data_IF_132375844745
#
_entry.id   IF_132375844745
#
_cell.length_a   1.000
_cell.length_b   1.000
_cell.length_c   1.000
_cell.angle_alpha   90.00
_cell.angle_beta   90.00
_cell.angle_gamma   90.00
#
_symmetry.space_group_name_H-M   'P 1'
#
loop_
_entity.id
_entity.type
_entity.pdbx_description
1 polymer ?
#
# COMPACT_ATOMS: atom_id res chain seq x y z
N UNK A 1 -33.20 -9.19 7.03
CA UNK A 1 -31.55 -9.10 7.04
C UNK A 1 -31.17 -8.03 7.77
N UNK A 2 -31.30 -7.45 8.94
CA UNK A 2 -30.23 -6.04 9.28
C UNK A 2 -28.88 -6.74 9.20
N UNK A 3 -27.97 -6.06 8.29
CA UNK A 3 -27.04 -5.25 7.99
C UNK A 3 -26.33 -5.17 10.05
N UNK A 4 -25.08 -5.91 10.39
CA UNK A 4 -24.50 -5.68 11.24
C UNK A 4 -24.36 -3.94 11.81
N UNK A 5 -24.83 -3.29 12.50
CA UNK A 5 -24.24 -1.85 12.75
C UNK A 5 -23.20 -2.07 13.02
N UNK A 6 -22.00 -1.81 12.51
CA UNK A 6 -20.48 -1.30 12.73
C UNK A 6 -20.75 -0.62 14.02
N UNK A 7 -19.88 -0.46 15.01
CA UNK A 7 -20.17 0.08 16.35
C UNK A 7 -19.31 1.37 15.54
N UNK A 8 -19.58 2.86 15.98
CA UNK A 8 -19.10 3.94 15.35
C UNK A 8 -18.27 4.08 15.70
N UNK A 9 -16.83 4.20 15.12
CA UNK A 9 -15.98 4.55 14.91
C UNK A 9 -15.23 5.60 16.46
N UNK A 10 -15.05 5.93 17.12
CA UNK A 10 -14.05 6.76 18.15
C UNK A 10 -13.30 7.29 17.26
N UNK A 11 -13.23 8.61 17.23
CA UNK A 11 -12.53 9.74 16.32
C UNK A 11 -11.18 9.90 17.36
N UNK A 12 -9.94 9.84 16.95
CA UNK A 12 -9.12 10.20 18.15
C UNK A 12 -7.76 10.87 16.82
N UNK A 13 -7.93 12.29 17.63
CA UNK A 13 -6.82 13.24 16.83
C UNK A 13 -5.35 13.08 17.26
N UNK A 14 -4.81 13.39 16.10
CA UNK A 14 -3.26 12.85 16.29
C UNK A 14 -2.49 13.90 16.10
N UNK A 15 -1.93 15.09 16.81
CA UNK A 15 -1.48 16.42 16.51
C UNK A 15 -0.57 16.02 16.27
N UNK A 16 0.84 15.22 16.94
CA UNK A 16 2.09 15.09 17.09
C UNK A 16 1.93 13.48 16.90
N UNK A 17 3.03 13.34 15.86
CA UNK A 17 3.37 11.91 15.70
C UNK A 17 4.11 11.10 16.39
N UNK A 18 3.66 9.88 17.14
CA UNK A 18 5.24 8.99 18.04
C UNK A 18 6.35 8.81 17.06
N UNK A 19 7.50 8.85 17.45
CA UNK A 19 8.48 8.58 16.94
C UNK A 19 8.77 7.52 16.54
N UNK A 20 8.83 7.19 15.06
CA UNK A 20 8.94 5.54 14.51
C UNK A 20 9.54 4.59 15.34
N UNK A 21 10.73 5.15 15.90
CA UNK A 21 11.23 3.98 16.89
C UNK A 21 10.55 3.56 17.81
N UNK A 22 9.32 4.08 18.64
CA UNK A 22 8.38 3.68 19.30
C UNK A 22 7.20 3.01 19.12
N UNK A 23 6.95 3.23 17.34
CA UNK A 23 5.82 2.46 16.41
C UNK A 23 6.06 1.04 16.42
N UNK A 24 7.54 0.87 15.85
CA UNK A 24 8.29 -0.57 16.02
C UNK A 24 8.55 -1.01 17.13
N UNK A 25 8.77 -0.35 18.38
CA UNK A 25 8.81 -1.30 19.66
C UNK A 25 7.39 -1.20 19.69
N UNK A 26 6.46 -1.26 19.77
CA UNK A 26 5.04 -1.53 19.78
C UNK A 26 4.43 -3.00 19.41
N UNK A 27 5.32 -2.98 17.85
CA UNK A 27 4.95 -4.29 17.49
C UNK A 27 5.44 -5.61 18.42
N UNK A 28 6.96 -5.26 18.82
CA UNK A 28 7.37 -6.86 19.86
C UNK A 28 6.47 -7.30 20.93
N UNK A 29 6.07 -6.80 21.61
CA UNK A 29 5.22 -7.78 22.44
C UNK A 29 3.72 -8.44 22.16
N UNK A 30 3.34 -7.97 20.85
CA UNK A 30 2.65 -8.61 19.84
C UNK A 30 2.82 -9.89 19.74
N UNK A 31 3.92 -10.06 19.03
CA UNK A 31 4.27 -11.51 18.54
C UNK A 31 4.10 -12.44 19.31
N UNK A 32 4.13 -12.30 20.66
CA UNK A 32 3.64 -13.72 21.96
C UNK A 32 2.41 -13.64 21.70
N UNK A 33 1.18 -12.50 21.85
CA UNK A 33 0.12 -12.63 21.71
C UNK A 33 -0.78 -13.67 21.33
N UNK A 34 -1.37 -14.77 21.91
CA UNK A 34 -2.68 -15.49 21.56
C UNK A 34 -3.49 -15.15 20.99
N UNK A 35 -3.77 -15.13 19.34
CA UNK A 35 -5.23 -14.38 18.60
C UNK A 35 -6.47 -14.58 19.21
N UNK A 36 -7.33 -13.77 19.83
CA UNK A 36 -8.63 -14.29 19.42
C UNK A 36 -9.18 -12.77 18.79
N UNK A 37 -8.90 -13.15 17.54
CA UNK A 37 -9.68 -11.59 16.72
C UNK A 37 -11.42 -12.07 16.09
N UNK A 38 -12.17 -11.50 17.09
CA UNK A 38 -13.30 -11.29 16.70
C UNK A 38 -13.72 -9.88 16.24
N UNK A 39 -12.84 -8.70 16.81
CA UNK A 39 -13.19 -7.67 15.99
C UNK A 39 -11.92 -6.37 15.59
N UNK A 40 -11.68 -5.85 15.04
CA UNK A 40 -10.61 -4.72 14.62
C UNK A 40 -10.96 -3.44 15.55
N UNK A 41 -9.75 -2.83 16.06
CA UNK A 41 -9.99 -1.08 16.71
C UNK A 41 -11.08 -0.66 15.65
N UNK A 42 -12.22 -0.54 16.37
CA UNK A 42 -13.20 0.65 16.25
C UNK A 42 -12.51 2.33 16.24
N UNK A 43 -11.91 2.80 15.98
CA UNK A 43 -11.06 3.80 15.84
C UNK A 43 -10.91 4.89 14.60
N UNK A 44 -11.27 5.85 14.55
CA UNK A 44 -10.51 7.00 13.51
C UNK A 44 -9.60 7.33 13.95
N UNK A 45 -8.63 7.78 13.53
CA UNK A 45 -6.92 8.23 13.56
C UNK A 45 -7.22 9.52 12.48
N UNK A 46 -7.12 10.66 13.28
CA UNK A 46 -7.20 12.11 12.38
C UNK A 46 -5.73 12.72 12.66
N UNK A 47 -4.96 13.03 11.37
CA UNK A 47 -4.61 14.06 11.18
C UNK A 47 -5.12 15.07 10.84
N UNK A 48 -5.38 16.63 11.46
CA UNK A 48 -6.06 17.69 11.11
C UNK A 48 -4.99 18.22 10.23
N UNK A 49 -3.76 18.80 10.52
CA UNK A 49 -2.95 19.49 9.65
C UNK A 49 -1.60 18.80 9.23
N UNK A 50 -1.47 18.13 7.86
CA UNK A 50 -0.22 17.81 7.64
C UNK A 50 0.02 18.29 5.98
N UNK A 51 1.00 19.04 6.28
CA UNK A 51 1.70 19.82 4.96
C UNK A 51 2.42 18.67 4.03
N UNK A 52 1.98 19.02 2.68
CA UNK A 52 2.44 18.14 1.88
C UNK A 52 4.19 18.54 1.03
N UNK A 53 4.80 18.31 1.86
CA UNK A 53 6.43 18.64 1.80
C UNK A 53 6.78 18.64 0.56
N UNK A 54 7.12 19.73 0.14
CA UNK A 54 7.69 19.68 -1.06
C UNK A 54 8.86 18.88 -1.21
N UNK A 55 10.16 18.68 -0.03
CA UNK A 55 10.91 18.15 -0.17
C UNK A 55 11.06 16.09 -0.31
N UNK A 56 10.19 16.23 0.78
CA UNK A 56 9.69 14.67 0.82
C UNK A 56 9.04 14.38 -0.45
N UNK A 57 7.90 15.03 -0.97
CA UNK A 57 7.50 14.68 -2.28
C UNK A 57 8.29 14.46 -3.17
N UNK A 58 9.98 15.33 -3.66
CA UNK A 58 10.91 14.83 -4.47
C UNK A 58 11.80 13.79 -4.13
N UNK A 59 11.90 13.50 -2.56
CA UNK A 59 12.95 12.49 -2.33
C UNK A 59 11.88 10.91 -2.98
N UNK A 60 10.93 11.11 -2.44
CA UNK A 60 9.57 9.67 -3.16
C UNK A 60 9.67 9.82 -4.33
N UNK A 61 10.05 10.85 -5.05
CA UNK A 61 9.76 11.07 -6.75
C UNK A 61 11.08 10.03 -7.21
N UNK A 62 11.90 10.69 -6.67
CA UNK A 62 13.23 10.00 -7.24
C UNK A 62 13.30 8.57 -6.94
N UNK A 63 13.15 8.25 -5.97
CA UNK A 63 13.31 6.70 -5.86
C UNK A 63 12.25 6.13 -6.41
N UNK A 64 11.38 6.01 -6.63
CA UNK A 64 10.31 5.80 -7.37
C UNK A 64 10.48 6.12 -8.93
N UNK A 65 11.03 6.97 -9.40
CA UNK A 65 11.24 7.71 -10.78
C UNK A 65 10.72 8.45 -11.03
N UNK A 66 9.16 8.67 -10.69
CA UNK A 66 8.42 9.91 -10.91
C UNK A 66 9.26 11.58 -11.67
N UNK A 67 9.01 11.82 -12.34
CA UNK A 67 9.38 13.22 -12.64
C UNK A 67 8.63 14.79 -12.35
N UNK A 68 9.44 15.93 -12.25
CA UNK A 68 8.59 16.89 -11.93
C UNK A 68 7.01 17.15 -12.69
N UNK A 69 7.43 17.06 -13.80
CA UNK A 69 6.12 17.25 -14.56
C UNK A 69 4.76 16.09 -14.11
N UNK A 70 4.54 14.95 -13.54
CA UNK A 70 4.34 14.26 -12.97
C UNK A 70 3.15 14.86 -11.81
N UNK A 71 3.64 16.41 -11.01
CA UNK A 71 3.23 16.80 -9.79
C UNK A 71 3.69 16.02 -8.49
N UNK A 72 2.59 16.08 -7.71
CA UNK A 72 2.37 15.07 -6.59
C UNK A 72 2.34 13.79 -7.23
N UNK A 73 2.86 12.78 -7.42
CA UNK A 73 2.95 11.23 -7.73
C UNK A 73 1.35 10.67 -6.96
N UNK A 74 0.78 10.05 -7.73
CA UNK A 74 -0.34 9.62 -7.43
C UNK A 74 -0.80 8.63 -5.91
N UNK A 75 0.50 7.99 -5.57
CA UNK A 75 0.55 6.95 -4.47
C UNK A 75 1.48 7.77 -3.45
N UNK A 76 1.97 8.72 -3.51
CA UNK A 76 2.81 9.60 -2.12
C UNK A 76 2.15 9.72 -1.06
N UNK A 77 0.47 10.23 -1.37
CA UNK A 77 -0.56 10.25 -0.36
C UNK A 77 -0.63 9.52 0.59
N UNK A 78 -0.45 8.02 0.25
CA UNK A 78 -0.02 6.82 1.08
C UNK A 78 1.27 7.00 2.13
N UNK A 79 2.31 7.71 1.57
CA UNK A 79 3.44 7.84 2.65
C UNK A 79 3.20 8.89 3.65
N UNK A 80 2.14 9.54 3.60
CA UNK A 80 1.69 10.35 4.20
C UNK A 80 1.36 10.49 5.78
N UNK A 81 0.05 8.95 4.77
CA UNK A 81 -0.67 8.50 6.03
C UNK A 81 -0.03 7.26 6.56
N UNK A 82 0.97 6.84 6.12
CA UNK A 82 1.64 5.28 6.59
C UNK A 82 1.99 5.32 8.17
N UNK A 83 2.69 6.73 8.58
CA UNK A 83 2.19 6.63 10.17
C UNK A 83 1.30 6.25 10.88
N UNK A 84 -0.03 6.48 10.51
CA UNK A 84 -1.42 6.38 11.03
C UNK A 84 -1.84 4.78 10.72
N UNK A 85 -1.19 4.30 9.77
CA UNK A 85 -1.45 2.93 9.19
C UNK A 85 -0.90 2.46 10.57
N UNK A 86 0.64 2.66 10.79
CA UNK A 86 1.42 2.02 11.78
C UNK A 86 1.19 2.27 13.37
N UNK A 87 0.60 2.81 13.56
CA UNK A 87 -0.71 3.34 14.77
C UNK A 87 -1.87 2.66 14.83
N UNK A 88 -2.39 2.11 13.60
CA UNK A 88 -3.72 1.53 14.08
C UNK A 88 -2.82 0.00 14.14
N UNK A 89 -1.86 -0.29 13.13
CA UNK A 89 -1.59 -2.02 12.99
C UNK A 89 -0.77 -1.94 14.15
N UNK A 90 -0.14 -0.74 15.37
CA UNK A 90 0.09 -1.26 16.31
C UNK A 90 -0.68 -0.60 17.82
N UNK A 91 -1.90 -0.30 17.44
CA UNK A 91 -2.64 -0.01 19.01
C UNK A 91 -2.84 -1.35 19.37
N UNK A 92 -2.88 -1.48 21.06
CA UNK A 92 -3.34 -2.22 21.98
C UNK A 92 -4.49 -3.19 21.64
N UNK A 93 -6.05 -2.59 21.41
CA UNK A 93 -6.46 -3.39 20.71
C UNK A 93 -6.68 -4.12 19.32
N UNK A 94 -5.71 -3.72 18.66
CA UNK A 94 -5.23 -4.88 17.31
C UNK A 94 -4.48 -6.00 17.68
N UNK A 95 -5.55 -7.22 17.02
CA UNK A 95 -5.62 -8.41 17.62
C UNK A 95 -4.39 -9.10 17.38
N UNK A 96 -2.76 -8.43 16.53
CA UNK A 96 -2.28 -9.28 15.41
C UNK A 96 -1.00 -8.00 16.15
N UNK A 97 0.08 -9.26 15.93
CA UNK A 97 1.24 -8.34 15.60
C UNK A 97 1.26 -7.49 13.84
N UNK A 98 1.80 -6.05 14.21
CA UNK A 98 1.87 -5.67 12.74
C UNK A 98 2.84 -6.20 12.08
N UNK A 99 3.85 -6.90 12.68
CA UNK A 99 4.81 -8.11 12.03
C UNK A 99 4.28 -9.43 11.69
N UNK A 100 3.77 -9.99 10.21
CA UNK A 100 3.67 -11.22 10.19
C UNK A 100 2.16 -10.58 9.07
N UNK A 101 1.54 -9.56 9.70
CA UNK A 101 0.58 -8.95 8.25
C UNK A 101 1.01 -8.87 7.00
N UNK A 102 0.17 -9.55 5.76
CA UNK A 102 0.89 -9.41 4.54
C UNK A 102 0.02 -8.59 3.78
N UNK A 103 0.58 -7.04 2.94
CA UNK A 103 -0.36 -6.10 2.40
C UNK A 103 -0.44 -7.48 1.06
N UNK A 104 -1.97 -7.17 0.90
CA UNK A 104 -2.11 -8.04 -0.52
C UNK A 104 -2.63 -6.82 -1.86
N UNK A 105 -3.02 -5.84 -1.57
CA UNK A 105 -3.07 -5.30 -2.52
C UNK A 105 -3.56 -4.02 -2.30
N UNK A 106 -3.29 -2.34 -3.07
CA UNK A 106 -3.52 -1.22 -2.64
C UNK A 106 -4.56 -0.59 -3.55
N UNK A 107 -5.24 0.00 -3.29
CA UNK A 107 -6.04 1.18 -4.29
C UNK A 107 -5.66 2.08 -3.98
N UNK A 108 -5.52 3.58 -4.58
CA UNK A 108 -5.51 4.86 -4.86
C UNK A 108 -6.02 5.58 -5.56
N UNK A 109 -7.26 6.54 -5.17
CA UNK A 109 -8.18 7.20 -6.13
C UNK A 109 -7.74 8.49 -5.76
N UNK A 110 -6.92 9.04 -6.42
CA UNK A 110 -6.94 11.17 -6.58
C UNK A 110 -8.13 11.21 -7.47
N UNK A 111 -9.22 11.98 -6.75
CA UNK A 111 -10.28 12.83 -6.68
C UNK A 111 -10.10 14.45 -7.76
N UNK A 112 -9.28 14.97 -7.15
CA UNK A 112 -8.60 16.10 -7.73
C UNK A 112 -7.05 16.32 -7.72
N UNK A 113 -6.60 17.41 -8.20
CA UNK A 113 -5.10 17.66 -8.34
C UNK A 113 -4.36 17.82 -6.81
N UNK A 114 -3.28 17.18 -6.37
CA UNK A 114 -2.69 17.86 -5.24
C UNK A 114 -1.75 18.98 -5.98
N UNK A 115 -0.71 20.07 -4.86
CA UNK A 115 -0.14 20.62 -5.02
C UNK A 115 0.90 20.62 -4.07
N UNK A 116 2.11 20.73 -4.00
CA UNK A 116 2.96 20.26 -2.95
C UNK A 116 3.18 21.62 -2.42
N UNK A 117 3.21 21.96 -0.82
CA UNK A 117 2.70 22.72 0.23
C UNK A 117 1.52 23.17 0.72
N UNK A 118 0.79 22.30 0.03
CA UNK A 118 -0.90 22.48 0.68
C UNK A 118 -0.74 21.75 1.65
N UNK A 119 -1.75 21.93 3.02
CA UNK A 119 -1.96 21.60 4.18
C UNK A 119 -3.60 20.83 3.70
N UNK A 120 -2.96 19.42 4.55
CA UNK A 120 -4.49 18.52 4.49
C UNK A 120 -4.59 17.79 5.52
N UNK A 121 -5.82 17.25 5.82
CA UNK A 121 -6.14 16.04 6.61
C UNK A 121 -6.45 14.76 6.01
N UNK A 122 -5.46 14.36 6.71
CA UNK A 122 -5.97 12.62 6.86
C UNK A 122 -6.37 11.47 7.88
N UNK A 123 -7.30 10.89 7.14
CA UNK A 123 -8.37 9.99 8.23
C UNK A 123 -7.56 8.90 7.98
N UNK A 124 -7.56 7.82 8.71
CA UNK A 124 -7.09 6.16 8.68
C UNK A 124 -8.24 5.39 9.67
N UNK A 125 -8.74 4.46 9.31
CA UNK A 125 -9.80 3.42 9.90
C UNK A 125 -9.37 2.29 9.26
N UNK A 126 -9.81 0.93 10.20
CA UNK A 126 -10.14 -0.07 9.92
C UNK A 126 -11.64 -0.27 9.14
N UNK A 127 -11.72 -0.83 8.14
CA UNK A 127 -12.55 -2.14 7.52
C UNK A 127 -13.21 -3.05 8.29
N UNK A 128 -14.01 -3.72 8.31
CA UNK A 128 -14.66 -5.06 8.93
C UNK A 128 -13.37 -6.46 8.63
N UNK A 129 -13.26 -7.33 9.67
CA UNK A 129 -12.78 -8.57 9.17
C UNK A 129 -13.48 -9.31 7.81
N UNK A 130 -12.34 -9.84 7.16
CA UNK A 130 -13.38 -10.56 5.96
C UNK A 130 -12.66 -11.53 5.89
N UNK A 131 -13.61 -12.85 6.09
CA UNK A 131 -12.58 -14.28 5.98
C UNK A 131 -11.96 -14.19 4.62
N UNK A 132 -10.66 -15.07 4.14
CA UNK A 132 -9.93 -15.69 3.31
C UNK A 132 -9.42 -16.51 3.38
N UNK A 133 -8.87 -17.35 2.61
CA UNK A 133 -8.50 -18.73 2.30
C UNK A 133 -7.40 -19.07 2.79
N UNK A 134 -6.65 -17.95 3.57
CA UNK A 134 -4.94 -18.17 3.90
C UNK A 134 -5.28 -17.54 5.04
N UNK A 135 -6.36 -16.96 6.01
CA UNK A 135 -6.91 -16.29 7.04
C UNK A 135 -7.78 -15.71 7.30
N UNK A 136 -7.34 -14.10 7.84
CA UNK A 136 -8.56 -13.12 7.93
C UNK A 136 -7.40 -12.04 6.98
N UNK A 137 -8.78 -11.12 6.19
CA UNK A 137 -8.42 -9.92 5.63
C UNK A 137 -8.94 -8.77 6.52
N UNK A 138 -8.61 -7.77 5.73
CA UNK A 138 -8.97 -6.26 6.34
C UNK A 138 -8.51 -5.30 5.81
N UNK A 139 -9.14 -4.14 5.65
CA UNK A 139 -8.78 -3.00 4.54
C UNK A 139 -8.41 -1.80 5.60
N UNK A 140 -7.25 -0.96 5.39
CA UNK A 140 -7.57 0.38 6.04
C UNK A 140 -7.42 0.97 4.91
N UNK A 141 -8.79 1.56 5.42
CA UNK A 141 -9.40 3.19 5.01
C UNK A 141 -8.74 3.68 4.86
N UNK A 142 -8.04 5.54 4.05
CA UNK A 142 -7.35 6.14 4.25
C UNK A 142 -7.77 7.32 3.12
N UNK A 143 -8.34 8.64 3.76
CA UNK A 143 -9.18 9.62 3.32
C UNK A 143 -8.59 10.62 3.54
N UNK A 144 -7.93 12.01 2.36
CA UNK A 144 -7.49 12.47 2.63
C UNK A 144 -8.39 13.56 1.94
N UNK A 145 -8.53 14.80 2.99
CA UNK A 145 -9.38 16.33 2.68
C UNK A 145 -8.38 17.75 2.43
N UNK A 146 -9.04 18.25 1.64
CA UNK A 146 -7.98 20.07 1.05
C UNK A 146 -9.57 20.48 1.78
N UNK A 147 -9.34 21.83 2.98
CA UNK A 147 -10.64 22.33 2.94
C UNK A 147 -11.90 21.58 3.07
N UNK A 148 -12.23 20.74 3.73
CA UNK A 148 -13.27 19.72 3.68
C UNK A 148 -13.58 19.08 2.52
N UNK A 149 -13.00 19.13 1.77
CA UNK A 149 -13.28 18.77 -0.01
C UNK A 149 -12.63 17.18 -0.09
N UNK A 150 -12.88 15.72 -0.42
CA UNK A 150 -12.39 14.34 -0.27
C UNK A 150 -11.29 14.86 -1.82
N UNK A 151 -9.82 14.73 -1.87
CA UNK A 151 -9.13 15.00 -3.41
C UNK A 151 -8.33 13.34 -3.10
N UNK A 152 -8.56 12.48 -2.11
CA UNK A 152 -7.56 11.34 -2.36
C UNK A 152 -7.86 10.28 -1.28
N UNK A 153 -8.04 9.05 -2.19
CA UNK A 153 -8.35 7.90 -1.43
C UNK A 153 -7.44 6.83 -1.05
N UNK A 154 -7.10 6.26 -0.92
CA UNK A 154 -6.39 4.72 -0.58
C UNK A 154 -7.12 3.53 -0.11
N UNK A 155 -7.14 2.48 -0.24
CA UNK A 155 -7.61 1.34 0.27
C UNK A 155 -6.42 0.39 0.24
N UNK A 156 -5.64 -0.38 1.42
CA UNK A 156 -5.20 -0.97 1.74
C UNK A 156 -5.23 -2.55 2.16
N UNK A 157 -5.63 -3.44 1.67
CA UNK A 157 -5.84 -4.86 1.93
C UNK A 157 -5.07 -5.45 2.58
N UNK A 158 -4.90 -5.95 3.64
CA UNK A 158 -4.01 -6.66 4.57
C UNK A 158 -4.74 -8.35 4.93
N UNK A 159 -3.62 -8.89 5.55
CA UNK A 159 -3.90 -10.14 5.21
C UNK A 159 -3.17 -10.94 6.66
N UNK A 160 -3.95 -11.10 7.61
CA UNK A 160 -3.14 -12.12 9.09
C UNK A 160 -3.77 -13.66 8.52
N UNK A 161 -2.24 -13.92 8.15
CA UNK A 161 -2.18 -15.33 7.79
C UNK A 161 -2.52 -16.71 8.68
N UNK A 162 -2.95 -17.26 8.64
CA UNK A 162 -3.39 -18.41 9.90
C UNK A 162 -4.36 -18.13 10.67
N UNK A 163 -4.96 -17.13 10.82
CA UNK A 163 -6.31 -16.73 11.77
C UNK A 163 -7.17 -17.16 11.43
N UNK A 164 -7.94 -17.37 12.57
CA UNK A 164 -9.49 -18.85 12.48
C UNK A 164 -10.16 -17.28 12.14
N UNK A 165 -11.15 -17.72 10.94
CA UNK A 165 -12.69 -17.16 11.20
C UNK A 165 -13.72 -18.16 11.78
N UNK A 166 -14.34 -17.27 12.62
CA UNK A 166 -15.87 -17.86 13.28
C UNK A 166 -16.71 -17.89 12.53
N UNK A 167 -16.70 -17.20 10.93
CA UNK A 167 -17.55 -17.25 10.27
C UNK A 167 -16.57 -18.26 9.11
N UNK A 168 -17.14 -19.57 9.05
CA UNK A 168 -17.04 -20.38 7.94
C UNK A 168 -17.46 -19.55 6.34
N UNK A 169 -17.74 -18.67 5.67
CA UNK A 169 -17.99 -18.25 4.99
C UNK A 169 -16.84 -18.18 4.04
N UNK A 170 -16.24 -19.27 3.46
CA UNK A 170 -14.97 -18.86 2.25
C UNK A 170 -15.53 -17.40 0.83
N UNK A 171 -14.82 -16.78 1.69
CA UNK A 171 -14.68 -15.47 0.43
C UNK A 171 -14.04 -16.31 -0.72
N UNK A 172 -14.49 -16.98 -1.76
CA UNK A 172 -13.96 -17.04 -3.21
C UNK A 172 -13.52 -15.52 -3.37
N UNK A 173 -11.76 -16.13 -3.54
CA UNK A 173 -11.60 -14.58 -4.89
C UNK A 173 -12.54 -14.88 -5.68
N UNK A 174 -12.87 -13.57 -6.70
CA UNK A 174 -13.70 -13.74 -7.80
C UNK A 174 -12.22 -15.32 -8.47
N UNK A 175 -12.78 -15.47 -8.82
CA UNK A 175 -11.85 -16.99 -9.92
C UNK A 175 -11.32 -16.17 -10.96
N UNK A 176 -9.90 -16.35 -11.17
CA UNK A 176 -9.15 -15.81 -11.88
C UNK A 176 -10.18 -15.90 -13.29
N UNK A 177 -10.69 -14.80 -13.75
CA UNK A 177 -11.92 -15.23 -14.96
C UNK A 177 -10.92 -15.42 -15.95
N UNK A 178 -10.17 -16.33 -16.09
CA UNK A 178 -9.24 -16.90 -17.29
C UNK A 178 -10.63 -17.58 -17.66
N UNK A 179 -11.73 -16.69 -18.45
CA UNK A 179 -12.68 -17.09 -19.20
C UNK A 179 -12.80 -16.29 -20.05
N UNK A 180 -12.49 -14.85 -20.26
CA UNK A 180 -11.94 -14.33 -21.77
C UNK A 180 -10.88 -13.38 -21.58
N UNK A 181 -9.96 -13.79 -22.79
CA UNK A 181 -8.71 -13.69 -23.03
C UNK A 181 -7.85 -12.64 -22.21
N UNK A 182 -7.20 -13.19 -21.60
CA UNK A 182 -6.56 -12.19 -20.87
C UNK A 182 -5.63 -11.14 -21.77
N UNK A 183 -5.37 -9.77 -21.31
CA UNK A 183 -4.87 -9.14 -22.87
C UNK A 183 -3.68 -9.65 -22.73
N UNK A 184 -3.20 -9.64 -23.95
CA UNK A 184 -1.61 -10.28 -24.30
C UNK A 184 -0.69 -9.17 -23.52
N UNK A 185 -0.41 -9.30 -22.91
CA UNK A 185 0.58 -7.86 -21.76
C UNK A 185 2.08 -7.86 -22.87
N UNK A 186 2.38 -7.00 -23.29
CA UNK A 186 3.63 -6.88 -23.98
C UNK A 186 5.02 -6.38 -22.72
N UNK A 187 6.50 -6.83 -23.16
CA UNK A 187 7.09 -6.84 -22.01
C UNK A 187 7.71 -5.12 -22.62
N UNK A 188 7.44 -4.34 -22.04
CA UNK A 188 7.83 -2.58 -21.91
C UNK A 188 9.13 -2.21 -21.24
N UNK A 189 9.88 -3.27 -20.16
CA UNK A 189 10.99 -2.84 -19.55
C UNK A 189 11.44 -3.83 -18.70
N UNK A 190 12.57 -3.55 -18.77
CA UNK A 190 13.83 -3.98 -17.09
C UNK A 190 14.04 -2.98 -16.20
N UNK A 191 13.95 -3.57 -15.07
CA UNK A 191 14.65 -3.19 -14.01
C UNK A 191 15.78 -3.91 -13.56
N UNK A 192 16.81 -3.15 -12.87
CA UNK A 192 17.75 -4.24 -12.20
C UNK A 192 17.16 -2.91 -10.55
N UNK A 193 17.73 -3.62 -9.33
CA UNK A 193 17.32 -3.45 -8.59
C UNK A 193 18.24 -3.19 -7.69
N UNK A 194 19.20 -2.50 -6.83
CA UNK A 194 20.01 -2.57 -5.92
C UNK A 194 19.94 -2.81 -4.95
N UNK A 195 20.90 -3.10 -4.24
CA UNK A 195 20.81 -4.09 -2.45
C UNK A 195 20.83 -2.98 -2.03
N UNK A 196 20.50 -1.54 -1.86
CA UNK A 196 20.05 -0.46 -1.02
C UNK A 196 18.94 -0.09 -1.38
N UNK A 197 18.12 -0.77 -2.00
CA UNK A 197 16.55 0.41 -2.72
C UNK A 197 15.69 0.20 -1.77
N UNK A 198 15.95 -0.71 -0.85
CA UNK A 198 14.96 -1.05 0.64
C UNK A 198 15.16 0.27 1.45
N UNK A 199 16.54 -0.04 1.83
CA UNK A 199 16.85 1.54 2.64
C UNK A 199 16.61 3.14 1.70
N UNK A 200 16.64 3.20 0.89
CA UNK A 200 16.12 4.51 -0.62
C UNK A 200 14.87 4.82 -0.39
N UNK A 201 14.20 3.52 -0.43
CA UNK A 201 12.52 3.69 -0.23
C UNK A 201 12.23 4.08 1.57
N UNK A 202 12.86 3.37 1.94
CA UNK A 202 12.68 3.69 3.73
C UNK A 202 12.43 5.22 3.90
N UNK A 203 13.55 5.69 3.30
CA UNK A 203 14.38 7.12 4.29
C UNK A 203 12.73 8.04 3.24
N UNK A 204 12.53 7.40 2.09
CA UNK A 204 11.36 8.54 1.57
C UNK A 204 10.10 8.25 1.92
N UNK A 205 9.90 6.94 2.59
CA UNK A 205 8.39 6.64 2.96
C UNK A 205 7.93 6.48 4.49
N UNK A 206 9.44 6.27 5.31
CA UNK A 206 9.52 6.26 6.62
C UNK A 206 8.44 4.83 7.11
N UNK A 207 8.86 3.96 5.84
CA UNK A 207 8.67 2.82 5.90
C UNK A 207 9.89 1.87 6.19
N UNK A 208 10.41 2.14 7.79
CA UNK A 208 11.80 0.90 8.28
C UNK A 208 10.95 -0.38 8.55
N UNK A 209 10.07 -1.06 7.59
CA UNK A 209 9.86 -2.79 8.56
C UNK A 209 11.32 -3.42 8.01
N UNK A 210 11.69 -4.03 8.69
CA UNK A 210 12.98 -4.59 8.94
C UNK A 210 13.56 -6.00 7.45
N UNK A 211 11.72 -6.55 7.34
CA UNK A 211 12.38 -7.41 6.24
C UNK A 211 12.84 -6.57 4.69
N UNK A 212 12.89 -5.39 4.53
CA UNK A 212 13.33 -4.47 3.46
C UNK A 212 14.60 -4.00 2.97
N UNK A 213 15.21 -4.47 4.98
CA UNK A 213 16.80 -3.24 4.95
C UNK A 213 17.88 -4.24 4.94
N UNK A 214 17.93 -5.36 5.24
CA UNK A 214 19.02 -6.21 5.23
C UNK A 214 18.39 -7.14 5.21
N UNK A 215 19.55 -8.40 4.75
CA UNK A 215 19.64 -9.97 4.81
C UNK A 215 19.05 -10.66 5.80
N UNK A 216 19.90 -10.53 6.97
CA UNK A 216 19.97 -10.93 8.11
C UNK A 216 18.52 -10.49 9.04
N UNK A 217 17.70 -9.15 9.18
CA UNK A 217 16.80 -8.97 9.60
C UNK A 217 14.94 -9.76 8.56
N UNK A 218 15.62 -9.71 7.39
CA UNK A 218 14.90 -10.95 6.32
C UNK A 218 14.67 -11.96 6.60
N UNK A 219 15.81 -12.83 7.01
CA UNK A 219 15.80 -13.95 7.59
C UNK A 219 15.24 -14.40 8.78
N UNK A 220 14.98 -13.47 9.63
CA UNK A 220 14.26 -13.46 10.92
C UNK A 220 12.86 -13.62 10.67
N UNK A 221 12.38 -13.02 9.46
CA UNK A 221 11.03 -13.57 8.86
C UNK A 221 10.13 -14.24 7.97
N UNK A 222 11.76 -15.12 7.69
CA UNK A 222 11.57 -16.40 6.79
C UNK A 222 11.96 -16.26 5.06
N UNK A 223 12.83 -14.66 5.29
CA UNK A 223 12.97 -14.36 3.89
C UNK A 223 14.31 -14.74 3.35
N UNK A 224 14.66 -15.39 2.34
CA UNK A 224 15.94 -15.76 2.01
C UNK A 224 17.56 -14.01 1.82
N UNK A 225 16.53 -13.60 1.07
CA UNK A 225 16.54 -11.82 1.33
C UNK A 225 15.85 -10.98 1.51
N UNK A 226 16.36 -9.76 1.68
CA UNK A 226 15.67 -8.74 1.83
C UNK A 226 14.53 -8.36 0.38
N UNK A 227 13.53 -8.32 0.31
CA UNK A 227 12.51 -7.76 -0.72
C UNK A 227 12.43 -6.32 -0.81
N UNK A 228 12.10 -5.75 -1.85
CA UNK A 228 11.42 -4.59 -2.41
C UNK A 228 9.85 -4.01 -1.26
N UNK A 229 9.63 -3.33 -1.06
CA UNK A 229 8.39 -2.52 -0.64
C UNK A 229 7.26 -3.07 -1.59
N UNK A 230 6.22 -3.48 -1.34
CA UNK A 230 5.44 -3.71 -2.63
C UNK A 230 4.85 -1.77 -3.17
N UNK A 231 4.77 -0.81 -1.92
CA UNK A 231 4.57 0.10 -2.71
C UNK A 231 5.46 0.67 -3.37
N UNK A 232 6.68 0.68 -3.07
CA UNK A 232 7.87 1.10 -4.30
C UNK A 232 7.48 0.02 -5.69
N UNK A 233 7.21 -0.92 -5.63
CA UNK A 233 6.72 -1.69 -6.72
C UNK A 233 5.79 -0.79 -7.95
N UNK A 234 4.59 -0.55 -6.58
CA UNK A 234 3.79 -0.18 -7.12
C UNK A 234 3.99 1.11 -7.64
N UNK A 235 4.55 2.18 -6.86
CA UNK A 235 5.21 3.49 -7.36
C UNK A 235 5.88 3.73 -8.68
N UNK A 236 7.19 2.40 -8.47
CA UNK A 236 7.88 2.54 -9.66
C UNK A 236 6.88 2.15 -11.07
N UNK A 237 5.94 1.10 -10.82
CA UNK A 237 5.45 0.98 -12.00
C UNK A 237 4.39 2.23 -12.79
N UNK A 238 4.00 2.93 -11.79
CA UNK A 238 2.80 4.07 -12.31
C UNK A 238 3.61 4.77 -12.92
N UNK A 239 4.88 5.63 -11.93
CA UNK A 239 6.01 5.90 -12.55
C UNK A 239 6.10 6.00 -14.14
N UNK A 240 6.76 4.90 -14.32
CA UNK A 240 7.33 4.41 -15.50
C UNK A 240 6.05 4.38 -16.55
N UNK A 241 4.03 4.07 -16.11
CA UNK A 241 3.27 4.76 -16.87
C UNK A 241 2.58 5.82 -17.13
N UNK A 242 3.38 6.50 -15.98
CA UNK A 242 2.68 7.81 -16.16
C UNK A 242 2.68 9.07 -17.01
N UNK A 243 1.55 9.78 -17.73
CA UNK A 243 1.54 10.47 -18.77
C UNK A 243 2.67 11.60 -18.49
N UNK A 244 3.24 12.22 -19.40
CA UNK A 244 4.42 13.29 -19.31
C UNK A 244 3.69 14.52 -19.03
N UNK A 245 2.84 14.69 -17.80
CA UNK A 245 1.70 15.58 -17.32
C UNK A 245 1.19 15.43 -15.70
N UNK A 246 0.49 16.40 -15.15
CA UNK A 246 -0.12 16.31 -13.72
C UNK A 246 -1.35 15.55 -14.46
N UNK A 247 -1.93 14.96 -13.26
CA UNK A 247 -3.35 14.68 -13.52
C UNK A 247 -4.59 15.17 -12.88
N UNK A 248 -5.54 14.94 -14.06
CA UNK A 248 -6.62 15.85 -13.47
C UNK A 248 -7.36 14.95 -12.30
N UNK A 249 -7.86 13.73 -12.60
CA UNK A 249 -7.78 13.10 -11.59
C UNK A 249 -7.26 11.18 -11.94
N UNK A 250 -7.36 10.22 -10.99
CA UNK A 250 -6.94 8.82 -11.63
C UNK A 250 -6.79 7.78 -10.61
N UNK A 251 -7.11 6.68 -11.04
CA UNK A 251 -7.24 5.56 -9.95
C UNK A 251 -6.46 4.48 -10.55
N UNK A 252 -5.54 3.94 -9.38
CA UNK A 252 -4.10 3.15 -9.85
C UNK A 252 -4.95 1.79 -8.54
N UNK A 253 -4.87 0.14 -9.07
CA UNK A 253 -4.97 -0.35 -8.49
C UNK A 253 -4.37 -1.92 -8.80
N UNK A 254 -3.43 -2.67 -7.45
CA UNK A 254 -2.34 -3.07 -7.52
C UNK A 254 -2.71 -4.62 -6.60
N UNK A 255 -2.39 -5.76 -6.83
CA UNK A 255 -2.23 -6.85 -5.92
C UNK A 255 -0.78 -7.24 -5.97
N UNK A 256 -0.33 -7.56 -5.03
CA UNK A 256 0.65 -8.07 -4.71
C UNK A 256 1.02 -9.18 -4.68
N UNK A 257 1.40 -9.88 -5.69
CA UNK A 257 1.46 -11.29 -5.97
C UNK A 257 3.16 -12.28 -4.84
N UNK A 258 3.87 -12.05 -5.54
CA UNK A 258 5.32 -13.01 -5.15
C UNK A 258 6.21 -11.36 -4.62
N UNK A 259 6.89 -11.92 -3.44
CA UNK A 259 7.83 -10.72 -2.72
C UNK A 259 8.81 -10.71 -3.93
N UNK A 260 9.50 -9.58 -4.32
CA UNK A 260 10.43 -8.89 -5.30
C UNK A 260 11.83 -8.87 -4.37
N UNK A 261 12.63 -10.25 -4.46
CA UNK A 261 14.24 -9.79 -3.82
C UNK A 261 15.45 -9.11 -4.20
N UNK A 262 15.74 -8.48 -3.05
CA UNK A 262 17.47 -7.12 -3.14
C UNK A 262 18.65 -7.71 -3.02
N UNK A 263 19.42 -8.06 -3.53
CA UNK A 263 19.36 -7.10 -5.33
C UNK A 263 18.13 -8.18 -6.21
N UNK A 264 18.01 -7.58 -7.58
CA UNK A 264 17.38 -8.18 -8.24
C UNK A 264 17.20 -7.53 -9.43
N UNK A 265 16.34 -8.41 -10.18
CA UNK A 265 16.16 -8.16 -11.52
C UNK A 265 14.49 -7.97 -11.77
N UNK A 266 13.84 -7.29 -12.23
CA UNK A 266 11.94 -7.69 -12.84
C UNK A 266 12.01 -6.99 -14.03
N UNK A 267 10.95 -7.59 -14.33
CA UNK A 267 10.35 -7.03 -16.14
C UNK A 267 8.96 -6.02 -15.59
N UNK A 268 8.92 -4.95 -16.76
CA UNK A 268 7.42 -4.47 -16.63
C UNK A 268 6.63 -4.94 -17.91
N UNK A 269 6.00 -5.18 -17.58
CA UNK A 269 4.86 -5.98 -18.73
C UNK A 269 3.32 -4.97 -18.81
N UNK A 270 2.94 -4.46 -19.89
CA UNK A 270 1.89 -3.69 -20.22
C UNK A 270 0.58 -3.88 -21.60
N UNK A 271 -0.63 -3.69 -20.95
CA UNK A 271 -1.37 -3.52 -22.30
C UNK A 271 -2.13 -1.77 -21.82
N UNK A 272 -2.42 -1.33 -23.40
CA UNK A 272 -3.38 -0.41 -23.06
C UNK A 272 -4.37 -0.60 -24.00
N UNK A 273 -5.63 -0.61 -22.76
CA UNK A 273 -7.23 -1.28 -23.17
C UNK A 273 -7.59 0.02 -23.35
N UNK A 274 -6.94 1.62 -23.22
CA UNK A 274 -7.15 2.46 -23.64
C UNK A 274 -6.79 3.18 -23.92
N UNK A 275 -6.53 4.61 -25.00
CA UNK A 275 -5.25 5.80 -24.05
C UNK A 275 -4.80 6.41 -23.12
N UNK A 276 -6.11 6.67 -22.16
CA UNK A 276 -5.99 6.88 -20.88
C UNK A 276 -5.73 5.80 -19.31
N UNK A 277 -5.54 4.35 -19.79
CA UNK A 277 -5.83 3.31 -19.27
C UNK A 277 -4.06 2.33 -19.54
N UNK A 278 -3.93 1.79 -18.87
CA UNK A 278 -2.58 0.39 -18.90
C UNK A 278 -2.87 -0.95 -17.31
N UNK A 279 -3.36 -1.86 -18.05
CA UNK A 279 -2.93 -2.88 -17.15
C UNK A 279 -1.68 -2.92 -17.16
N UNK A 280 -0.75 -3.67 -15.94
CA UNK A 280 0.43 -3.98 -16.11
C UNK A 280 0.60 -5.10 -15.17
N UNK A 281 1.83 -5.65 -15.48
CA UNK A 281 2.19 -6.61 -14.48
C UNK A 281 3.61 -6.40 -14.37
N UNK A 282 4.25 -6.07 -12.61
CA UNK A 282 5.82 -6.81 -12.89
C UNK A 282 5.79 -8.20 -12.29
N UNK A 283 7.37 -8.43 -12.91
CA UNK A 283 7.38 -10.10 -13.10
C UNK A 283 8.75 -10.39 -12.80
N UNK A 284 9.50 -11.44 -13.03
CA UNK A 284 10.42 -11.62 -12.72
C UNK A 284 11.55 -11.98 -14.23
N UNK A 285 12.29 -11.84 -13.95
CA UNK A 285 13.46 -11.48 -14.91
C UNK A 285 13.06 -12.91 -16.47
N UNK A 286 12.53 -13.98 -16.10
CA UNK A 286 12.00 -14.48 -16.99
C UNK A 286 10.70 -14.44 -17.44
N UNK A 287 10.00 -13.70 -16.80
CA UNK A 287 9.06 -13.36 -17.15
C UNK A 287 7.26 -14.25 -16.93
N UNK A 288 7.70 -15.33 -15.76
CA UNK A 288 6.80 -15.96 -15.84
C UNK A 288 5.88 -16.03 -14.48
N UNK A 289 6.67 -15.13 -13.77
CA UNK A 289 6.32 -14.97 -12.18
C UNK A 289 5.62 -13.55 -11.69
N UNK A 290 4.37 -13.14 -11.29
CA UNK A 290 4.27 -11.85 -11.60
C UNK A 290 4.42 -11.41 -9.54
N UNK A 291 5.12 -10.35 -9.62
CA UNK A 291 5.48 -9.88 -8.17
C UNK A 291 4.04 -8.33 -7.87
N UNK A 292 3.56 -8.14 -8.61
CA UNK A 292 2.33 -7.13 -8.95
C UNK A 292 1.78 -7.24 -10.26
N UNK A 293 0.39 -7.05 -9.88
CA UNK A 293 -0.57 -7.11 -10.93
C UNK A 293 -1.91 -6.11 -10.99
N UNK A 294 -2.14 -5.22 -11.98
CA UNK A 294 -2.83 -4.66 -11.61
C UNK A 294 -3.43 -3.56 -12.87
N UNK A 295 -4.06 -2.37 -12.56
CA UNK A 295 -4.97 -1.25 -13.55
C UNK A 295 -4.37 -0.14 -13.03
N UNK A 296 -4.17 0.91 -13.99
CA UNK A 296 -4.26 2.28 -14.06
C UNK A 296 -4.62 3.19 -15.13
N UNK A 297 -6.24 3.67 -14.53
CA UNK A 297 -6.57 4.69 -15.15
C UNK A 297 -6.39 6.04 -14.95
N UNK A 298 -6.39 7.28 -16.23
CA UNK A 298 -6.37 8.42 -15.16
C UNK A 298 -6.84 9.45 -16.12
N UNK A 299 -7.47 11.02 -15.59
CA UNK A 299 -8.04 11.70 -16.63
C UNK A 299 -6.92 12.83 -16.91
N UNK A 300 -6.41 13.69 -17.88
CA UNK A 300 -5.88 14.91 -17.75
C UNK A 300 -6.56 15.87 -17.38
N UNK A 301 -6.19 16.84 -17.75
CA UNK A 301 -6.68 18.34 -17.38
C UNK A 301 -7.58 19.08 -18.73
#
# INVERSE_FOLDING_TARGET
>A
MHAPTMPRARTVVIDTLPPPAKLYGRALPALFRRARASELPAIRLVRPDVKLDPEQVGRYARVCGFIPEHGVPLTFPHVLAFPLHLMMLTDPSFPWSALGVVHLSNTVRLRRPLTAGQNLRIEVECGPLMPHQKGQAFTLHTRIYRRGEAVWDGDSVYLKRGARSESAAVSTEPADASGAGAPLLAREARWQLPPQLGRDYAKASGDFNPIHLHMLSAKAFGFSRAIAHGMWTLGRTLAALHPVKALASGRAHGDFKLPLYLPGDATLWTAAPSPTARDFEVRDLAGDRPHLRGHFEWELP
#
